data_IF_485445660239
#
_entry.id   IF_485445660239
#
_cell.length_a   1.000
_cell.length_b   1.000
_cell.length_c   1.000
_cell.angle_alpha   90.00
_cell.angle_beta   90.00
_cell.angle_gamma   90.00
#
_symmetry.space_group_name_H-M   'P 1'
#
loop_
_entity.id
_entity.type
_entity.pdbx_description
1 polymer ?
#
# COMPACT_ATOMS: atom_id res chain seq x y z
N UNK A 1 -25.23 -31.09 -17.46
CA UNK A 1 -25.20 -30.32 -16.23
C UNK A 1 -25.09 -29.29 -15.61
N UNK A 2 -26.60 -28.75 -14.78
CA UNK A 2 -26.87 -27.58 -14.35
C UNK A 2 -26.61 -27.02 -13.18
N UNK A 3 -25.39 -25.89 -12.62
CA UNK A 3 -24.80 -25.80 -11.77
C UNK A 3 -25.99 -24.85 -10.68
N UNK A 4 -25.91 -24.79 -9.62
CA UNK A 4 -27.14 -23.67 -8.56
C UNK A 4 -26.73 -22.42 -8.72
N UNK A 5 -27.14 -21.63 -9.32
CA UNK A 5 -26.97 -19.94 -9.51
C UNK A 5 -27.03 -19.42 -8.38
N UNK A 6 -27.75 -19.90 -7.29
CA UNK A 6 -27.53 -18.82 -6.13
C UNK A 6 -25.91 -19.01 -5.30
N UNK A 7 -25.84 -20.62 -4.98
CA UNK A 7 -24.71 -20.80 -4.12
C UNK A 7 -23.75 -21.56 -4.94
N UNK A 8 -24.05 -21.60 -6.12
CA UNK A 8 -22.51 -22.07 -6.80
C UNK A 8 -22.51 -23.66 -6.78
N UNK A 9 -22.42 -23.61 -5.72
CA UNK A 9 -22.06 -25.58 -4.76
C UNK A 9 -22.02 -26.64 -5.24
N UNK A 10 -23.61 -26.58 -5.79
CA UNK A 10 -24.20 -27.92 -6.11
C UNK A 10 -24.68 -27.96 -7.62
N UNK A 11 -24.23 -29.05 -8.49
CA UNK A 11 -24.49 -29.41 -10.10
C UNK A 11 -25.75 -30.22 -10.02
N UNK A 12 -26.63 -30.26 -10.98
CA UNK A 12 -27.94 -31.19 -11.41
C UNK A 12 -27.39 -31.80 -12.81
N UNK A 13 -28.27 -33.19 -12.72
CA UNK A 13 -28.11 -33.84 -14.50
C UNK A 13 -29.05 -33.04 -15.28
N UNK A 14 -30.93 -32.84 -14.67
CA UNK A 14 -31.16 -32.19 -15.38
C UNK A 14 -32.00 -31.00 -14.63
N UNK A 15 -33.36 -30.48 -15.05
CA UNK A 15 -33.99 -29.56 -14.61
C UNK A 15 -34.69 -30.34 -13.61
N UNK A 16 -35.55 -31.44 -14.10
CA UNK A 16 -36.40 -32.67 -13.20
C UNK A 16 -35.49 -32.97 -11.38
N UNK A 17 -34.12 -33.14 -11.79
CA UNK A 17 -33.60 -33.57 -10.81
C UNK A 17 -33.28 -32.44 -9.83
N UNK A 18 -33.04 -31.00 -9.98
CA UNK A 18 -33.22 -29.98 -9.95
C UNK A 18 -34.10 -29.76 -9.18
N UNK A 19 -35.31 -30.17 -9.09
CA UNK A 19 -36.48 -29.68 -8.61
C UNK A 19 -36.67 -30.61 -7.15
N UNK A 20 -36.50 -31.68 -8.13
CA UNK A 20 -37.03 -33.11 -6.88
C UNK A 20 -35.94 -32.89 -5.57
N UNK A 21 -34.54 -32.39 -6.00
CA UNK A 21 -33.58 -32.64 -4.77
C UNK A 21 -33.59 -30.81 -4.50
N UNK A 22 -34.39 -29.88 -4.61
CA UNK A 22 -34.26 -28.64 -4.23
C UNK A 22 -34.76 -28.54 -2.53
N UNK A 23 -35.77 -28.83 -2.23
CA UNK A 23 -36.56 -29.27 -0.73
C UNK A 23 -34.82 -29.70 -0.05
N UNK A 24 -34.35 -30.48 0.13
CA UNK A 24 -33.05 -30.80 0.64
C UNK A 24 -31.89 -29.70 0.90
N UNK A 25 -31.66 -29.18 -0.76
CA UNK A 25 -31.01 -28.31 -0.50
C UNK A 25 -31.03 -27.03 -0.11
N UNK A 26 -32.51 -27.10 -0.29
CA UNK A 26 -32.68 -25.68 0.12
C UNK A 26 -32.18 -24.15 1.06
N UNK A 27 -31.93 -25.24 1.95
CA UNK A 27 -31.66 -24.63 3.74
C UNK A 27 -29.85 -24.48 3.30
N UNK A 28 -29.16 -25.50 3.02
CA UNK A 28 -27.70 -25.47 2.41
C UNK A 28 -27.46 -24.35 1.39
N UNK A 29 -28.32 -23.98 0.31
CA UNK A 29 -28.12 -23.65 -0.56
C UNK A 29 -28.65 -21.58 -0.32
N UNK A 30 -29.04 -21.38 0.30
CA UNK A 30 -29.07 -20.17 1.54
C UNK A 30 -27.97 -19.43 2.69
N UNK A 31 -27.57 -20.99 3.29
CA UNK A 31 -26.48 -20.43 3.80
C UNK A 31 -25.38 -19.91 3.26
N UNK A 32 -25.03 -21.16 1.78
CA UNK A 32 -23.51 -20.55 1.26
C UNK A 32 -23.91 -19.53 0.07
N UNK A 33 -25.38 -19.30 -0.24
CA UNK A 33 -25.71 -18.02 -1.09
C UNK A 33 -25.21 -16.50 -0.07
N UNK A 34 -25.20 -17.14 1.28
CA UNK A 34 -25.34 -15.91 2.16
C UNK A 34 -23.80 -15.38 2.36
N UNK A 35 -22.87 -16.88 2.94
CA UNK A 35 -21.28 -16.90 2.56
C UNK A 35 -20.80 -16.61 1.79
N UNK A 36 -21.29 -16.67 0.36
CA UNK A 36 -20.95 -16.32 -1.06
C UNK A 36 -20.92 -14.52 -1.15
N UNK A 37 -22.01 -14.04 -1.08
CA UNK A 37 -22.51 -12.81 -0.96
C UNK A 37 -21.17 -12.36 0.29
N UNK A 38 -20.85 -12.32 1.42
CA UNK A 38 -20.14 -11.80 2.48
C UNK A 38 -18.38 -11.76 1.79
N UNK A 39 -17.96 -12.92 1.47
CA UNK A 39 -17.09 -13.29 0.47
C UNK A 39 -16.95 -12.26 -0.73
N UNK A 40 -17.57 -11.86 -1.36
CA UNK A 40 -17.75 -10.97 -2.40
C UNK A 40 -17.79 -9.67 -1.63
N UNK A 41 -18.52 -9.51 -0.60
CA UNK A 41 -18.04 -8.17 -0.64
C UNK A 41 -17.06 -7.89 0.90
N UNK A 42 -16.46 -8.79 1.54
CA UNK A 42 -15.55 -8.58 2.41
C UNK A 42 -14.24 -8.93 2.07
N UNK A 43 -14.08 -10.22 1.22
CA UNK A 43 -13.09 -10.70 0.62
C UNK A 43 -11.51 -9.23 0.47
N UNK A 44 -10.95 -9.34 1.36
CA UNK A 44 -9.88 -8.41 0.70
C UNK A 44 -8.89 -8.54 -0.55
N UNK A 45 -8.63 -7.64 -1.09
CA UNK A 45 -7.43 -7.87 -2.13
C UNK A 45 -6.28 -8.42 -1.55
N UNK A 46 -5.44 -9.00 -2.41
CA UNK A 46 -4.03 -9.92 -1.85
C UNK A 46 -3.45 -8.78 -2.19
N UNK A 47 -3.37 -7.59 -2.38
CA UNK A 47 -1.92 -6.46 -2.18
C UNK A 47 -2.67 -5.26 -2.17
N UNK A 48 -2.29 -4.00 -1.77
CA UNK A 48 -2.58 -2.65 -1.93
C UNK A 48 -1.98 -2.08 -2.95
N UNK A 49 -2.51 -0.68 -2.94
CA UNK A 49 -2.02 0.06 -3.63
C UNK A 49 -0.37 0.49 -3.72
N UNK A 50 0.13 0.28 -2.68
CA UNK A 50 1.40 0.42 -2.20
C UNK A 50 2.57 -1.01 -2.20
N UNK A 51 1.26 -2.31 -3.11
CA UNK A 51 1.88 -3.41 -3.48
C UNK A 51 2.80 -4.11 -1.97
N UNK A 52 3.73 -5.02 -1.64
CA UNK A 52 3.86 -5.46 -0.79
C UNK A 52 5.79 -5.34 -0.05
N UNK A 53 5.55 -5.43 0.55
CA UNK A 53 7.09 -4.87 1.23
C UNK A 53 7.61 -5.89 1.36
N UNK A 54 8.86 -5.41 0.15
CA UNK A 54 10.13 -6.21 -0.47
C UNK A 54 10.84 -6.97 0.81
N UNK A 55 10.65 -6.98 1.88
CA UNK A 55 11.23 -7.62 3.06
C UNK A 55 10.22 -9.05 3.28
N UNK A 56 9.10 -9.36 3.77
CA UNK A 56 8.14 -9.97 4.21
C UNK A 56 7.69 -10.77 3.27
N UNK A 57 7.05 -10.04 1.77
CA UNK A 57 6.26 -10.34 0.85
C UNK A 57 4.77 -9.74 1.71
N UNK A 58 4.46 -9.16 2.36
CA UNK A 58 2.89 -9.28 2.98
C UNK A 58 2.57 -7.92 2.01
N UNK A 59 1.70 -7.35 2.01
CA UNK A 59 0.87 -6.29 1.76
C UNK A 59 0.95 -5.45 2.72
N UNK A 60 1.81 -4.16 1.69
CA UNK A 60 1.95 -3.15 2.55
C UNK A 60 0.84 -2.36 3.24
N UNK A 61 0.33 -2.44 4.23
CA UNK A 61 -0.88 -1.67 5.14
C UNK A 61 -1.06 -0.49 4.53
N UNK A 62 -2.42 -0.11 4.58
CA UNK A 62 -3.10 1.14 3.92
C UNK A 62 -2.29 2.17 4.79
N UNK A 63 -2.43 2.29 6.07
CA UNK A 63 -2.19 2.96 7.10
C UNK A 63 -0.73 3.82 6.85
N UNK A 64 -0.27 5.25 6.63
CA UNK A 64 1.16 5.65 6.33
C UNK A 64 1.56 5.78 7.57
N UNK A 65 1.04 5.26 9.17
CA UNK A 65 1.94 5.03 10.10
C UNK A 65 2.12 3.51 10.48
N UNK A 66 1.84 2.88 9.43
CA UNK A 66 2.53 1.75 9.74
C UNK A 66 3.73 0.81 8.56
N UNK A 67 3.79 1.86 7.82
CA UNK A 67 5.27 1.79 6.72
C UNK A 67 5.87 2.77 7.10
N UNK A 68 7.26 2.72 6.22
CA UNK A 68 8.21 3.43 6.37
C UNK A 68 9.03 3.56 5.08
N UNK A 69 9.55 4.39 4.85
CA UNK A 69 10.09 5.34 3.31
C UNK A 69 11.67 5.34 3.94
N UNK A 70 12.47 4.03 3.30
CA UNK A 70 14.00 3.89 4.07
C UNK A 70 14.87 5.05 2.63
N UNK A 71 15.44 6.51 3.24
CA UNK A 71 16.00 7.01 2.53
C UNK A 71 17.45 6.92 1.70
N UNK A 72 17.90 6.12 2.29
CA UNK A 72 19.23 5.44 1.40
C UNK A 72 18.63 5.34 -0.16
N UNK A 73 17.39 4.38 -0.28
CA UNK A 73 17.08 3.93 -1.33
C UNK A 73 15.85 3.79 -1.95
N UNK A 74 14.83 4.89 -1.40
CA UNK A 74 13.31 4.95 -1.65
C UNK A 74 12.20 3.87 -1.56
N UNK A 75 12.72 2.53 -0.79
CA UNK A 75 11.72 1.37 -0.63
C UNK A 75 11.37 1.90 0.50
N UNK A 76 9.73 1.42 0.43
CA UNK A 76 8.45 1.71 1.23
C UNK A 76 8.72 0.01 1.85
N UNK A 77 8.84 -0.04 3.68
CA UNK A 77 8.82 -1.32 4.06
C UNK A 77 7.59 -0.82 5.07
N UNK A 78 6.95 -2.29 5.30
CA UNK A 78 6.04 -2.27 6.60
C UNK A 78 7.27 -2.27 7.95
N UNK A 79 6.63 -1.68 8.88
CA UNK A 79 7.44 -0.92 9.92
C UNK A 79 7.42 -2.46 10.89
N UNK A 80 7.22 -3.55 10.96
CA UNK A 80 6.89 -4.60 11.94
C UNK A 80 8.83 -5.19 11.01
N UNK A 81 9.24 -4.66 9.59
CA UNK A 81 10.26 -5.38 9.64
C UNK A 81 11.30 -3.91 9.75
N UNK A 82 11.17 -2.66 9.82
CA UNK A 82 11.55 -1.56 10.22
C UNK A 82 12.05 -1.50 11.68
N UNK A 83 11.20 -1.97 12.78
CA UNK A 83 11.49 -2.27 14.09
C UNK A 83 12.30 -3.44 14.16
N UNK A 84 11.77 -4.52 13.47
CA UNK A 84 12.83 -5.94 13.55
C UNK A 84 14.23 -5.77 13.35
N UNK A 85 14.94 -4.83 12.43
CA UNK A 85 15.67 -4.52 12.00
C UNK A 85 16.24 -3.70 13.08
N UNK A 86 15.43 -2.45 13.41
CA UNK A 86 16.28 -1.78 14.70
C UNK A 86 16.47 -2.84 16.12
N UNK A 87 15.70 -3.65 16.55
CA UNK A 87 15.82 -4.12 17.39
C UNK A 87 17.53 -5.19 17.12
N UNK A 88 17.36 -5.83 15.72
CA UNK A 88 18.56 -6.22 15.86
C UNK A 88 20.23 -5.23 15.80
N UNK A 89 20.39 -4.04 15.55
CA UNK A 89 21.15 -3.31 15.37
C UNK A 89 21.03 -2.48 16.64
N UNK A 90 20.07 -3.07 17.61
CA UNK A 90 20.42 -2.20 19.45
C UNK A 90 20.98 -3.83 19.69
N UNK A 91 20.92 -4.98 19.47
CA UNK A 91 20.96 -6.03 20.22
C UNK A 91 22.83 -6.32 19.82
N UNK A 92 22.96 -6.41 18.63
CA UNK A 92 24.45 -6.30 17.73
C UNK A 92 25.26 -4.72 18.34
N UNK A 93 26.49 -4.71 19.08
CA UNK A 93 27.11 -3.86 19.80
C UNK A 93 27.38 -2.53 18.54
N UNK A 94 27.23 -2.81 17.42
CA UNK A 94 27.22 -1.73 16.03
C UNK A 94 26.86 -1.01 16.53
N UNK A 95 27.34 0.08 16.60
CA UNK A 95 26.62 1.76 16.56
C UNK A 95 26.23 2.17 15.46
N UNK A 96 25.94 1.69 14.41
CA UNK A 96 25.60 2.25 13.02
C UNK A 96 24.36 1.82 12.50
N UNK A 97 23.12 2.18 13.18
CA UNK A 97 21.93 1.61 12.29
C UNK A 97 22.09 1.73 10.89
N UNK A 98 21.63 0.70 10.26
CA UNK A 98 21.60 0.39 8.64
C UNK A 98 20.07 -0.16 8.40
N UNK A 99 20.01 0.64 7.18
CA UNK A 99 18.87 0.51 6.11
C UNK A 99 18.46 -1.30 6.19
N UNK A 100 17.00 -1.53 6.69
CA UNK A 100 16.56 -2.71 6.93
C UNK A 100 16.76 -3.65 5.40
N UNK A 101 16.56 -2.58 3.86
CA UNK A 101 16.35 -3.01 2.85
C UNK A 101 18.06 -2.95 2.23
N UNK A 102 18.54 -1.72 2.10
CA UNK A 102 19.91 -1.62 1.25
C UNK A 102 21.51 -1.78 1.73
N UNK A 103 21.43 -2.11 3.36
CA UNK A 103 22.46 -2.07 4.21
C UNK A 103 23.03 -0.81 4.23
N UNK A 104 22.66 -0.21 3.42
CA UNK A 104 23.76 1.09 3.88
C UNK A 104 23.16 1.97 5.32
N UNK A 105 24.16 2.71 5.62
CA UNK A 105 24.20 3.48 6.81
C UNK A 105 23.09 4.32 6.78
N UNK A 106 21.96 4.31 7.75
CA UNK A 106 21.31 5.23 7.72
C UNK A 106 21.83 6.58 9.11
N UNK A 107 21.37 8.08 8.21
CA UNK A 107 22.10 8.87 8.82
C UNK A 107 21.79 9.22 10.04
N UNK A 108 22.37 10.53 10.74
CA UNK A 108 21.86 10.28 12.19
C UNK A 108 21.19 11.97 12.00
N UNK A 109 21.36 12.48 11.18
CA UNK A 109 20.85 13.93 10.99
C UNK A 109 19.74 13.89 9.96
N UNK A 110 19.06 14.73 10.34
CA UNK A 110 18.14 14.95 9.43
C UNK A 110 18.59 16.00 8.22
N UNK A 111 19.28 16.65 7.85
CA UNK A 111 19.80 17.00 6.58
C UNK A 111 20.71 16.24 5.93
N UNK A 112 21.14 15.54 6.51
CA UNK A 112 21.23 13.95 5.94
C UNK A 112 20.87 12.91 5.11
N UNK A 113 19.58 13.25 5.84
CA UNK A 113 18.51 11.59 5.56
C UNK A 113 17.73 12.98 4.21
N UNK A 114 17.93 14.36 4.52
CA UNK A 114 16.85 14.57 3.27
C UNK A 114 17.92 15.31 1.98
N UNK A 115 19.19 14.97 2.24
CA UNK A 115 20.32 14.39 0.84
C UNK A 115 20.44 13.65 0.34
N UNK A 116 20.06 12.53 0.95
CA UNK A 116 20.04 10.92 0.11
C UNK A 116 18.45 11.20 -0.24
N UNK A 117 17.30 11.47 0.03
CA UNK A 117 16.41 11.73 -0.54
C UNK A 117 16.03 12.86 -1.96
N UNK A 118 17.26 13.19 -1.75
CA UNK A 118 16.95 14.37 -2.88
C UNK A 118 18.02 13.51 -4.30
N UNK A 119 19.16 12.85 -3.74
CA UNK A 119 19.93 11.88 -4.49
C UNK A 119 18.88 10.96 -5.50
N UNK A 120 18.03 10.60 -4.46
CA UNK A 120 16.88 9.73 -5.28
C UNK A 120 15.70 10.33 -6.26
N UNK A 121 14.96 12.02 -5.50
CA UNK A 121 14.72 12.72 -6.89
C UNK A 121 15.46 12.62 -7.83
N UNK A 122 16.61 13.19 -7.67
CA UNK A 122 17.65 13.55 -8.87
C UNK A 122 17.92 12.09 -9.86
N UNK A 123 17.33 11.00 -9.11
CA UNK A 123 17.95 9.55 -9.95
C UNK A 123 16.01 9.28 -10.68
N UNK A 124 14.93 10.33 -10.42
CA UNK A 124 13.86 10.38 -10.90
C UNK A 124 12.74 9.08 -10.20
N UNK A 125 13.25 9.00 -8.73
CA UNK A 125 12.63 8.04 -7.81
C UNK A 125 10.90 8.72 -7.25
N UNK A 126 10.04 8.03 -7.87
CA UNK A 126 8.83 8.25 -7.47
C UNK A 126 8.47 8.31 -6.09
N UNK A 127 8.95 7.43 -5.74
CA UNK A 127 8.48 7.94 -3.92
C UNK A 127 9.03 8.50 -3.24
N UNK A 128 10.58 8.84 -3.61
CA UNK A 128 11.74 9.73 -3.23
C UNK A 128 10.74 11.72 -3.41
N UNK A 129 10.05 11.42 -4.36
CA UNK A 129 9.51 12.88 -4.87
C UNK A 129 7.97 12.86 -4.14
N UNK A 130 7.37 11.84 -3.90
CA UNK A 130 6.16 11.76 -3.17
C UNK A 130 6.14 12.21 -1.44
N UNK A 131 7.12 11.30 -1.00
CA UNK A 131 7.76 12.58 0.39
C UNK A 131 8.71 13.54 0.23
N UNK A 132 9.26 13.83 -0.53
CA UNK A 132 9.38 15.12 -0.92
C UNK A 132 8.41 16.40 -0.95
N UNK A 133 7.36 15.74 -1.67
CA UNK A 133 6.01 16.62 -1.22
C UNK A 133 5.47 16.73 -0.39
N UNK A 134 5.33 15.89 0.42
CA UNK A 134 4.51 15.69 1.78
C UNK A 134 5.37 16.03 3.07
N UNK A 135 7.09 16.82 2.59
CA UNK A 135 7.81 17.29 3.77
C UNK A 135 7.57 18.58 3.30
N UNK A 136 7.62 18.99 2.12
CA UNK A 136 7.59 20.27 1.28
C UNK A 136 6.20 21.08 2.09
N UNK A 137 4.99 20.20 2.02
CA UNK A 137 3.62 20.80 2.43
C UNK A 137 3.55 21.07 3.42
N UNK A 138 4.17 20.08 4.77
CA UNK A 138 4.47 20.14 6.69
C UNK A 138 5.57 21.48 6.60
N UNK A 139 6.40 21.83 5.98
CA UNK A 139 7.38 22.81 6.31
C UNK A 139 6.56 24.05 5.77
N UNK A 140 5.05 24.10 5.42
CA UNK A 140 4.83 25.09 4.13
C UNK A 140 4.93 25.65 3.26
N UNK A 141 6.30 25.20 2.25
CA UNK A 141 6.54 25.25 1.06
C UNK A 141 5.32 24.46 0.06
N UNK A 142 4.53 25.18 -0.10
CA UNK A 142 3.40 24.50 -1.35
C UNK A 142 3.53 25.03 -2.91
N UNK A 143 4.79 25.78 -3.29
CA UNK A 143 5.24 25.83 -4.47
C UNK A 143 6.14 24.42 -4.66
N UNK A 144 6.85 23.92 -3.89
CA UNK A 144 7.98 22.90 -3.54
C UNK A 144 6.89 20.94 -3.95
N UNK A 145 5.65 21.54 -2.67
CA UNK A 145 5.04 20.61 -3.04
C UNK A 145 3.78 20.14 -4.25
N UNK A 146 4.08 21.54 -4.94
CA UNK A 146 3.17 21.24 -6.14
C UNK A 146 4.15 20.57 -7.38
N UNK A 147 4.99 21.06 -6.96
CA UNK A 147 5.99 20.68 -8.09
C UNK A 147 6.54 19.25 -7.97
N UNK A 148 6.84 18.44 -6.77
CA UNK A 148 7.45 17.23 -6.55
C UNK A 148 5.77 16.36 -6.74
N UNK A 149 4.91 16.76 -6.31
CA UNK A 149 3.42 15.90 -6.44
C UNK A 149 3.10 15.62 -8.26
N UNK A 150 3.32 17.02 -8.74
CA UNK A 150 3.02 17.14 -10.45
C UNK A 150 3.81 16.00 -10.74
N UNK A 151 4.87 15.93 -10.55
CA UNK A 151 6.39 14.93 -11.62
C UNK A 151 5.95 13.75 -10.94
N UNK A 152 5.46 13.65 -9.60
CA UNK A 152 5.35 12.04 -9.33
C UNK A 152 3.59 11.76 -9.43
N UNK A 153 2.68 12.11 -10.08
CA UNK A 153 1.60 12.27 -10.32
C UNK A 153 2.13 12.36 -12.13
N UNK A 154 2.53 12.37 -12.79
CA UNK A 154 3.05 12.12 -13.99
C UNK A 154 3.60 10.76 -14.21
N UNK A 155 4.36 10.20 -13.55
CA UNK A 155 4.75 8.90 -13.26
C UNK A 155 3.68 8.14 -12.67
N UNK A 156 2.47 8.28 -12.99
CA UNK A 156 0.86 7.51 -12.15
C UNK A 156 0.97 7.65 -10.67
N UNK A 157 1.51 8.33 -9.83
CA UNK A 157 1.61 7.82 -8.51
C UNK A 157 -0.08 8.59 -8.02
N UNK A 158 -0.85 7.60 -7.82
CA UNK A 158 -2.04 8.03 -7.12
C UNK A 158 -1.87 8.93 -5.64
N UNK A 159 -1.68 8.89 -5.04
CA UNK A 159 -1.47 9.44 -3.72
C UNK A 159 -0.96 11.07 -4.59
N UNK A 160 -0.05 11.07 -5.16
CA UNK A 160 0.46 12.47 -5.69
C UNK A 160 -1.10 13.08 -6.66
N UNK A 161 -1.44 12.35 -7.08
CA UNK A 161 -2.86 13.16 -8.03
C UNK A 161 -3.76 13.24 -6.51
N UNK A 162 -3.75 12.74 -5.58
CA UNK A 162 -4.40 13.45 -4.04
C UNK A 162 -3.85 14.27 -4.00
N UNK A 163 -2.73 14.54 -3.58
CA UNK A 163 -2.35 15.12 -3.06
C UNK A 163 -2.29 16.98 -3.93
N UNK A 164 -2.23 16.78 -5.10
CA UNK A 164 -3.10 17.97 -5.93
C UNK A 164 -3.78 18.33 -5.80
N UNK A 165 -5.43 17.91 -5.52
CA UNK A 165 -5.84 18.08 -5.87
C UNK A 165 -6.47 18.74 -4.24
N UNK A 166 -6.09 18.41 -3.21
CA UNK A 166 -5.87 19.07 -2.31
C UNK A 166 -5.22 20.49 -2.45
N UNK A 167 -3.86 20.54 -2.92
CA UNK A 167 -3.79 21.50 -3.20
C UNK A 167 -4.42 22.40 -4.29
N UNK A 168 -5.01 22.43 -5.02
CA UNK A 168 -5.65 23.31 -5.76
C UNK A 168 -7.21 23.54 -4.69
N UNK A 169 -7.36 22.50 -4.32
CA UNK A 169 -9.09 23.16 -3.54
C UNK A 169 -8.54 23.98 -2.51
N UNK A 170 -7.30 23.88 -1.68
CA UNK A 170 -7.09 24.86 -1.25
C UNK A 170 -6.20 26.51 -1.61
N UNK A 171 -6.11 26.53 -2.57
CA UNK A 171 -5.41 27.48 -3.54
C UNK A 171 -3.81 27.61 -2.91
N UNK A 172 -3.29 26.28 -2.48
CA UNK A 172 -1.83 26.62 -2.21
C UNK A 172 -1.05 26.02 -3.25
N UNK A 173 -0.11 26.82 -3.59
CA UNK A 173 1.19 26.36 -4.55
C UNK A 173 0.68 26.77 -5.70
N UNK A 174 -0.78 26.88 -6.13
CA UNK A 174 -1.21 27.33 -7.35
C UNK A 174 -2.03 28.72 -7.26
N UNK A 175 -1.82 29.02 -8.61
CA UNK A 175 -2.06 30.86 -9.14
C UNK A 175 -3.45 30.67 -9.58
#
# INVERSE_FOLDING_TARGET
MKTCTACKSVRYCSVECQRDHRPKHKKACKKRAAEFRDELLFKQPESSHLGDCPICLLPLPIKEEQITMMECCSKVICNGCSITNLIRELDDERLEPKCAFCRCRVPSQKSDAKKNTMKRVEANDMMAMCFMANLSYEEGNYVDSFKYSSKAAEMGDLDSHYRLSILYWRGRGVE
#
